data_IF_702026767650
#
_entry.id   IF_702026767650
#
_cell.length_a   1.000
_cell.length_b   1.000
_cell.length_c   1.000
_cell.angle_alpha   90.00
_cell.angle_beta   90.00
_cell.angle_gamma   90.00
#
_symmetry.space_group_name_H-M   'P 1'
#
loop_
_entity.id
_entity.type
_entity.pdbx_description
1 polymer ?
#
# COMPACT_ATOMS: atom_id res chain seq x y z
N UNK A 1 11.65 -8.01 -14.11
CA UNK A 1 11.27 -8.16 -12.80
C UNK A 1 10.26 -8.83 -12.40
N UNK A 2 10.17 -9.89 -11.25
CA UNK A 2 9.70 -10.52 -11.32
C UNK A 2 8.44 -10.13 -10.43
N UNK A 3 7.15 -10.75 -11.04
CA UNK A 3 5.78 -10.09 -10.05
C UNK A 3 5.55 -11.11 -8.67
N UNK A 4 6.16 -10.20 -7.85
CA UNK A 4 5.64 -11.03 -6.44
C UNK A 4 4.22 -11.15 -5.79
N UNK A 5 4.03 -12.21 -5.75
CA UNK A 5 2.50 -12.79 -4.87
C UNK A 5 2.79 -13.06 -3.70
N UNK A 6 1.99 -12.85 -2.70
CA UNK A 6 2.24 -13.73 -1.27
C UNK A 6 0.73 -13.64 -0.96
N UNK A 7 0.21 -14.93 -0.53
CA UNK A 7 -1.08 -15.08 -0.02
C UNK A 7 -0.73 -14.54 1.46
N UNK A 8 -2.24 -14.03 2.00
CA UNK A 8 -2.39 -13.63 3.20
C UNK A 8 -2.16 -14.83 4.61
N UNK A 9 -2.16 -14.06 5.58
CA UNK A 9 -1.71 -15.19 6.95
C UNK A 9 -2.56 -14.67 7.73
N UNK A 10 -2.78 -14.96 8.97
CA UNK A 10 -3.37 -14.78 10.26
C UNK A 10 -2.95 -13.27 10.53
N UNK A 11 -1.60 -13.26 10.46
CA UNK A 11 -0.84 -12.23 10.97
C UNK A 11 0.00 -11.32 9.85
N UNK A 12 -0.37 -11.52 8.61
CA UNK A 12 0.79 -10.86 7.42
C UNK A 12 -0.40 -10.93 6.17
N UNK A 13 -0.35 -9.62 5.65
CA UNK A 13 -1.23 -9.42 4.85
C UNK A 13 -1.20 -9.53 3.00
N UNK A 14 -2.28 -9.67 2.32
CA UNK A 14 -2.15 -10.15 1.41
C UNK A 14 -1.24 -9.37 0.57
N UNK A 15 -0.10 -9.70 -0.47
CA UNK A 15 0.58 -8.72 -1.31
C UNK A 15 0.67 -8.69 -2.45
N UNK A 16 0.55 -8.39 -3.34
CA UNK A 16 1.20 -8.34 -4.77
C UNK A 16 1.80 -6.72 -5.15
N UNK A 17 3.37 -7.67 -5.97
CA UNK A 17 4.23 -6.81 -6.41
C UNK A 17 4.15 -6.92 -7.74
N UNK A 18 3.53 -5.96 -8.64
CA UNK A 18 3.62 -6.22 -10.33
C UNK A 18 3.92 -4.96 -11.09
N UNK A 19 5.41 -5.52 -11.45
CA UNK A 19 5.83 -4.35 -12.63
C UNK A 19 5.71 -3.86 -13.93
N UNK A 20 4.98 -5.25 -14.02
CA UNK A 20 4.19 -5.16 -15.45
C UNK A 20 3.02 -3.91 -15.42
N UNK A 21 2.58 -3.78 -14.49
CA UNK A 21 1.20 -3.04 -14.52
C UNK A 21 1.46 -1.98 -13.72
N UNK A 22 2.82 -1.98 -13.00
CA UNK A 22 2.90 -0.76 -11.91
C UNK A 22 1.91 -0.62 -10.81
N UNK A 23 1.70 -1.72 -10.37
CA UNK A 23 0.85 -1.88 -8.87
C UNK A 23 1.78 -3.08 -7.67
N UNK A 24 1.28 -1.80 -6.80
CA UNK A 24 1.29 -2.43 -5.69
C UNK A 24 0.22 -2.61 -4.37
N UNK A 25 -0.21 -3.77 -3.91
CA UNK A 25 -1.49 -3.95 -3.47
C UNK A 25 -0.82 -4.86 -2.06
N UNK A 26 -1.59 -4.29 -0.70
CA UNK A 26 -1.32 -4.55 0.56
C UNK A 26 -2.73 -4.73 0.83
N UNK A 27 -3.01 -6.00 1.42
CA UNK A 27 -4.04 -6.10 1.62
C UNK A 27 -4.87 -7.45 3.10
N UNK A 28 -5.02 -7.10 4.21
CA UNK A 28 -5.62 -7.69 5.01
C UNK A 28 -4.63 -7.37 6.81
N UNK A 29 -4.31 -7.80 7.45
CA UNK A 29 -3.95 -7.77 8.67
C UNK A 29 -2.31 -8.08 9.12
N UNK A 30 -1.91 -6.79 8.92
CA UNK A 30 -0.08 -6.40 9.66
C UNK A 30 0.20 -6.55 10.62
N UNK A 31 -0.03 -7.65 11.93
CA UNK A 31 0.22 -7.95 12.76
C UNK A 31 0.83 -8.34 13.30
N UNK A 32 1.86 -8.98 12.40
CA UNK A 32 3.24 -9.82 12.77
C UNK A 32 4.03 -9.43 14.09
N UNK A 33 4.53 -9.59 14.91
CA UNK A 33 5.61 -9.26 16.08
C UNK A 33 6.79 -8.87 15.34
N UNK A 34 7.03 -9.86 14.24
CA UNK A 34 8.84 -9.33 13.55
C UNK A 34 7.93 -9.02 12.04
N UNK A 35 8.11 -8.04 11.63
CA UNK A 35 7.08 -8.13 10.06
C UNK A 35 8.52 -7.15 9.01
N UNK A 36 10.10 -7.67 9.64
CA UNK A 36 10.83 -7.28 9.44
C UNK A 36 11.38 -8.07 7.51
N UNK A 37 10.72 -9.39 7.60
CA UNK A 37 11.27 -10.00 6.45
C UNK A 37 10.52 -9.43 5.20
N UNK A 38 8.85 -9.26 5.85
CA UNK A 38 7.46 -9.13 5.00
C UNK A 38 7.83 -7.57 4.29
N UNK A 39 8.42 -6.50 5.54
CA UNK A 39 8.62 -5.40 4.77
C UNK A 39 10.20 -4.75 4.01
N UNK A 40 11.03 -5.41 4.26
CA UNK A 40 12.33 -5.98 3.41
C UNK A 40 12.17 -6.21 1.94
N UNK A 41 10.98 -7.42 1.52
CA UNK A 41 11.24 -7.76 0.55
C UNK A 41 10.26 -6.34 -0.60
N UNK A 42 9.25 -5.90 0.29
CA UNK A 42 8.21 -4.71 -0.38
C UNK A 42 9.28 -3.36 -0.55
N UNK A 43 10.63 -3.35 -0.02
CA UNK A 43 11.79 -2.07 -0.03
C UNK A 43 12.26 -2.52 -1.05
N UNK A 44 12.84 -3.93 -1.30
CA UNK A 44 13.95 -3.87 -2.23
C UNK A 44 13.14 -3.64 -3.42
N UNK A 45 12.06 -4.75 -3.50
CA UNK A 45 11.18 -4.56 -5.10
C UNK A 45 11.27 -2.99 -5.10
N UNK A 46 10.78 -2.56 -4.26
CA UNK A 46 10.56 -1.25 -4.87
C UNK A 46 11.46 -0.27 -4.90
N UNK A 47 12.58 -0.36 -4.61
CA UNK A 47 13.89 0.10 -5.58
C UNK A 47 14.49 0.26 -6.38
N UNK A 48 14.45 -1.52 -6.63
CA UNK A 48 14.91 -2.06 -7.66
C UNK A 48 13.47 -1.61 -9.22
N UNK A 49 12.15 -1.19 -8.71
CA UNK A 49 11.07 -1.06 -9.36
C UNK A 49 11.08 0.45 -9.90
N UNK A 50 11.64 1.53 -9.30
CA UNK A 50 11.82 2.71 -8.93
C UNK A 50 12.62 3.09 -10.07
N UNK A 51 14.17 2.37 -10.43
CA UNK A 51 14.81 2.43 -11.13
C UNK A 51 14.57 2.73 -12.66
N UNK A 52 13.33 1.90 -12.81
CA UNK A 52 12.50 2.44 -14.25
C UNK A 52 11.07 2.13 -14.25
N UNK A 53 10.25 2.82 -14.03
CA UNK A 53 9.11 2.56 -13.60
C UNK A 53 8.49 2.96 -14.63
N UNK A 54 6.77 1.94 -14.18
CA UNK A 54 5.77 2.59 -15.43
C UNK A 54 5.34 4.05 -15.36
N UNK A 55 4.73 4.36 -15.87
CA UNK A 55 4.28 5.73 -16.66
C UNK A 55 3.31 6.25 -15.11
N UNK A 56 2.49 5.24 -14.94
CA UNK A 56 1.75 5.39 -13.53
C UNK A 56 1.86 4.15 -12.94
N UNK A 57 1.96 4.16 -11.44
CA UNK A 57 2.21 3.48 -10.34
C UNK A 57 1.04 3.89 -9.29
N UNK A 58 0.13 2.49 -9.50
CA UNK A 58 -1.31 2.94 -8.11
C UNK A 58 -0.68 1.45 -6.97
N UNK A 59 -0.92 2.38 -6.11
CA UNK A 59 -0.57 1.49 -4.40
C UNK A 59 -1.78 1.58 -3.92
N UNK A 60 -2.29 0.11 -3.24
CA UNK A 60 -3.79 -0.10 -2.98
C UNK A 60 -3.49 -0.58 -1.61
N UNK A 61 -3.83 0.20 -0.80
CA UNK A 61 -3.79 -0.08 0.69
C UNK A 61 -4.95 -0.53 1.38
N UNK A 62 -4.92 -1.81 1.91
CA UNK A 62 -6.21 -2.41 2.72
C UNK A 62 -6.25 -2.80 4.14
N UNK A 63 -6.00 -2.28 5.00
CA UNK A 63 -5.30 -3.27 6.34
C UNK A 63 -6.75 -3.10 7.01
N UNK A 64 -7.36 -4.30 7.26
CA UNK A 64 -8.26 -4.55 8.67
C UNK A 64 -8.03 -4.45 9.80
N UNK A 65 -6.32 -4.69 10.30
CA UNK A 65 -5.58 -4.44 11.42
C UNK A 65 -4.31 -3.88 10.52
N UNK A 66 -3.67 -2.86 11.63
CA UNK A 66 -2.05 -2.77 11.61
C UNK A 66 -1.07 -1.95 12.92
N UNK A 67 -0.61 -3.24 13.34
CA UNK A 67 0.14 -3.08 14.49
C UNK A 67 0.77 -1.48 14.42
N UNK A 68 1.82 -1.12 15.67
CA UNK A 68 2.71 0.08 15.57
C UNK A 68 3.69 0.12 14.42
N UNK A 69 4.71 -1.10 14.87
CA UNK A 69 5.78 -1.89 14.26
C UNK A 69 5.70 -1.68 12.78
N UNK A 70 4.29 -2.83 12.04
CA UNK A 70 3.82 -1.85 10.84
C UNK A 70 3.49 -0.71 10.13
N UNK A 71 2.95 -0.05 10.82
CA UNK A 71 2.95 1.47 10.85
C UNK A 71 4.00 2.43 10.74
N UNK A 72 4.78 1.73 11.35
CA UNK A 72 5.71 2.88 11.08
C UNK A 72 6.87 2.56 9.62
N UNK A 73 6.89 1.12 9.34
CA UNK A 73 7.38 0.16 8.25
C UNK A 73 6.85 1.32 6.94
N UNK A 74 5.19 0.81 7.09
CA UNK A 74 4.48 1.28 5.97
C UNK A 74 4.73 3.28 5.28
N UNK A 75 4.69 3.97 6.76
CA UNK A 75 5.01 4.95 7.10
C UNK A 75 6.40 5.25 6.11
N UNK A 76 7.72 4.77 6.55
CA UNK A 76 8.93 4.70 5.59
C UNK A 76 9.07 4.26 4.24
N UNK A 77 7.80 3.19 3.65
CA UNK A 77 7.59 2.56 2.25
C UNK A 77 6.93 4.22 1.38
N UNK A 78 6.19 4.64 2.18
CA UNK A 78 5.54 5.52 1.51
C UNK A 78 6.13 7.16 1.15
N UNK A 79 7.17 7.09 2.15
CA UNK A 79 7.97 8.41 2.19
C UNK A 79 9.21 7.79 0.93
N UNK A 80 9.33 6.59 1.05
CA UNK A 80 10.34 5.99 -0.01
C UNK A 80 10.04 6.31 -1.22
N UNK A 81 8.68 5.74 -1.43
CA UNK A 81 7.77 6.37 -2.86
C UNK A 81 8.13 7.76 -3.18
N UNK A 82 7.63 8.84 -2.23
CA UNK A 82 7.64 10.14 -2.60
C UNK A 82 9.28 10.83 -3.21
N UNK A 83 10.14 9.99 -2.75
CA UNK A 83 11.46 10.51 -2.64
C UNK A 83 11.95 9.87 -3.78
N UNK A 84 11.27 9.12 -4.69
CA UNK A 84 12.16 7.86 -5.70
C UNK A 84 11.68 8.32 -6.87
N UNK A 85 10.10 8.39 -6.91
CA UNK A 85 9.07 8.23 -7.71
C UNK A 85 9.13 9.49 -8.24
N UNK A 86 9.72 10.62 -7.46
CA UNK A 86 9.48 12.30 -8.40
C UNK A 86 9.82 12.30 -9.73
N UNK A 87 8.82 12.56 -10.67
CA UNK A 87 9.48 13.07 -11.98
C UNK A 87 9.54 11.70 -13.12
N UNK A 88 9.26 10.53 -12.58
CA UNK A 88 9.83 9.37 -13.05
C UNK A 88 8.37 8.33 -13.09
N UNK A 89 7.59 8.66 -12.10
CA UNK A 89 6.22 8.04 -12.49
C UNK A 89 5.11 9.23 -11.73
N UNK A 90 3.72 8.60 -12.32
CA UNK A 90 3.06 9.43 -11.59
C UNK A 90 2.13 8.46 -10.67
N UNK A 91 1.99 8.73 -9.17
CA UNK A 91 1.77 7.46 -8.23
C UNK A 91 0.10 7.97 -8.01
N UNK A 92 -0.69 6.98 -7.84
CA UNK A 92 -1.83 6.98 -6.95
C UNK A 92 -2.00 6.44 -6.04
N UNK A 93 -2.23 6.85 -4.64
CA UNK A 93 -1.99 5.92 -2.94
C UNK A 93 -3.92 5.85 -2.84
N UNK A 94 -4.17 4.64 -3.14
CA UNK A 94 -5.43 4.50 -2.51
C UNK A 94 -5.40 3.92 -1.61
N UNK A 95 -5.84 4.49 -0.59
CA UNK A 95 -6.67 3.74 1.27
C UNK A 95 -7.79 3.63 1.20
N UNK A 96 -8.07 2.14 1.34
CA UNK A 96 -9.23 1.55 1.48
C UNK A 96 -9.24 1.10 3.02
N UNK A 97 -10.81 1.49 3.09
CA UNK A 97 -11.57 0.87 4.37
C UNK A 97 -12.75 0.72 4.74
N UNK A 98 -13.35 0.62 5.23
CA UNK A 98 -14.89 0.77 5.80
C UNK A 98 -14.86 1.93 6.27
N UNK A 99 -16.31 2.51 5.69
CA UNK A 99 -16.66 3.91 6.13
C UNK A 99 -16.90 3.82 7.71
N UNK A 100 -17.10 3.17 8.52
CA UNK A 100 -17.63 3.01 9.80
C UNK A 100 -15.61 2.33 10.78
N UNK A 101 -15.27 2.62 10.04
CA UNK A 101 -13.71 2.08 10.17
C UNK A 101 -13.10 3.03 10.97
N UNK A 102 -13.85 4.03 11.69
CA UNK A 102 -13.12 5.12 12.12
C UNK A 102 -11.45 5.03 12.62
N UNK A 103 -11.03 4.26 12.98
CA UNK A 103 -9.70 3.89 13.82
C UNK A 103 -8.41 3.91 12.07
N UNK A 104 -9.36 3.35 11.33
CA UNK A 104 -8.35 3.54 10.06
C UNK A 104 -8.92 4.73 9.41
N UNK A 105 -9.50 4.97 9.39
CA UNK A 105 -9.70 6.65 8.89
C UNK A 105 -9.13 6.96 9.25
N UNK A 106 -8.99 7.58 10.87
CA UNK A 106 -7.72 8.34 11.43
C UNK A 106 -6.38 8.13 11.23
N UNK A 107 -6.19 6.54 11.13
CA UNK A 107 -4.63 6.25 10.76
C UNK A 107 -4.29 7.02 9.56
N UNK A 108 -5.48 6.39 8.54
CA UNK A 108 -5.09 7.26 7.07
C UNK A 108 -4.99 8.89 6.96
N UNK A 109 -5.67 9.52 7.84
CA UNK A 109 -6.01 10.48 7.50
C UNK A 109 -4.57 11.37 8.77
N UNK A 110 -3.86 10.68 9.56
CA UNK A 110 -2.64 11.18 10.12
C UNK A 110 -1.49 10.87 9.14
N UNK A 111 -1.02 9.79 8.45
CA UNK A 111 -0.76 9.06 7.77
C UNK A 111 -0.35 10.26 6.78
N UNK A 112 -1.87 10.79 5.86
CA UNK A 112 -1.38 11.62 4.54
C UNK A 112 -1.52 13.06 4.85
N UNK A 113 -1.78 13.37 6.52
CA UNK A 113 -1.24 14.45 6.61
C UNK A 113 0.20 14.95 6.74
N UNK A 114 1.45 13.91 6.57
CA UNK A 114 2.86 13.83 6.54
C UNK A 114 3.22 13.90 5.27
N UNK A 115 2.35 13.24 4.21
CA UNK A 115 2.79 13.30 2.93
C UNK A 115 2.19 13.99 1.50
N UNK A 116 3.30 14.60 0.97
CA UNK A 116 3.25 15.22 -0.09
C UNK A 116 2.27 15.10 -0.99
N UNK A 117 2.44 13.57 -1.37
CA UNK A 117 1.53 12.99 -2.68
C UNK A 117 0.18 12.53 -1.40
N UNK A 118 -0.90 13.22 -2.14
CA UNK A 118 -2.21 12.72 -1.12
C UNK A 118 -2.50 11.66 -1.40
N UNK A 119 -3.16 10.86 -0.21
CA UNK A 119 -4.09 9.68 -0.69
C UNK A 119 -4.98 10.05 -1.11
N UNK A 120 -5.96 9.03 -1.70
CA UNK A 120 -7.14 8.86 -1.87
C UNK A 120 -7.89 7.99 -1.23
N UNK A 121 -9.23 8.24 -0.44
CA UNK A 121 -9.96 7.63 0.33
C UNK A 121 -11.16 6.81 0.14
N UNK A 122 -10.85 5.58 -0.33
CA UNK A 122 -11.80 4.63 -0.80
C UNK A 122 -12.30 3.89 -0.23
N UNK A 123 -14.08 3.88 -0.02
CA UNK A 123 -14.71 3.00 0.53
C UNK A 123 -15.03 1.87 0.14
N UNK A 124 -14.73 0.89 1.10
CA UNK A 124 -14.51 -0.77 0.46
C UNK A 124 -15.81 -1.09 -0.09
N UNK A 125 -16.85 -0.39 0.00
CA UNK A 125 -18.05 -0.77 -0.35
C UNK A 125 -18.25 -0.06 -1.84
N UNK A 126 -17.69 0.70 -1.79
CA UNK A 126 -17.36 1.22 -3.27
C UNK A 126 -16.84 0.43 -4.31
N UNK A 127 -15.53 0.29 -3.72
CA UNK A 127 -14.64 -0.86 -4.68
C UNK A 127 -15.57 -1.96 -4.81
N UNK A 128 -16.13 -2.69 -4.00
CA UNK A 128 -17.17 -3.65 -4.10
C UNK A 128 -18.55 -3.42 -5.36
N UNK A 129 -18.98 -2.63 -5.10
CA UNK A 129 -19.96 -2.28 -6.13
C UNK A 129 -19.19 -1.88 -7.73
N UNK A 130 -18.45 -1.24 -7.68
CA UNK A 130 -17.52 -1.05 -8.94
C UNK A 130 -17.61 -2.08 -9.66
N UNK A 131 -16.95 -3.56 -8.58
CA UNK A 131 -16.75 -4.95 -9.75
C UNK A 131 -18.26 -5.57 -9.79
N UNK A 132 -19.48 -4.71 -9.12
CA UNK A 132 -20.73 -5.69 -9.21
C UNK A 132 -21.21 -4.42 -10.59
N UNK A 133 -20.62 -4.22 -10.73
CA UNK A 133 -20.93 -3.36 -12.34
C UNK A 133 -20.50 -4.01 -13.66
N UNK A 134 -19.46 -4.39 -13.33
CA UNK A 134 -18.38 -4.61 -14.58
C UNK A 134 -19.61 -6.21 -15.11
#
# INVERSE_FOLDING_TARGET
METIIKNATPTSPFLELNSEVGKITINGRAIDYNPTDFWASIFSWTTDYLENPKEFTTINLNFEYINTLSTKKLFVFLKLIEFNAAKKTSVKINWICDQDDDDMIDLGENINSLLRNKMKFVNSYELFETKGDC
#
